data_IF_917549325077
#
_entry.id   IF_917549325077
#
_cell.length_a   1.000
_cell.length_b   1.000
_cell.length_c   1.000
_cell.angle_alpha   90.00
_cell.angle_beta   90.00
_cell.angle_gamma   90.00
#
_symmetry.space_group_name_H-M   'P 1'
#
loop_
_entity.id
_entity.type
_entity.pdbx_description
1 polymer ?
#
# COMPACT_ATOMS: atom_id res chain seq x y z
N UNK A 1 -15.85 -2.73 -17.32
CA UNK A 1 -14.85 -4.01 -17.25
C UNK A 1 -14.26 -3.22 -16.00
N UNK A 2 -14.47 -3.68 -14.86
CA UNK A 2 -14.04 -3.48 -13.33
C UNK A 2 -12.22 -4.34 -12.93
N UNK A 3 -11.32 -3.31 -13.00
CA UNK A 3 -9.88 -3.85 -12.45
C UNK A 3 -10.02 -4.71 -10.96
N UNK A 4 -9.47 -5.94 -10.73
CA UNK A 4 -9.81 -6.06 -9.33
C UNK A 4 -7.82 -5.78 -9.42
N UNK A 5 -7.58 -5.76 -8.21
CA UNK A 5 -6.30 -4.87 -7.40
C UNK A 5 -5.89 -5.68 -6.34
N UNK A 6 -4.84 -6.65 -6.68
CA UNK A 6 -4.33 -7.05 -5.81
C UNK A 6 -2.87 -6.27 -4.81
N UNK A 7 -3.37 -5.66 -3.72
CA UNK A 7 -2.95 -4.73 -3.23
C UNK A 7 -1.28 -5.91 -2.26
N UNK A 8 0.13 -5.91 -2.58
CA UNK A 8 0.91 -6.98 -1.87
C UNK A 8 1.40 -5.65 -0.80
N UNK A 9 2.05 -6.70 -0.06
CA UNK A 9 2.93 -6.20 0.96
C UNK A 9 4.59 -6.49 0.48
N UNK A 10 5.42 -5.96 1.24
CA UNK A 10 7.25 -6.32 0.77
C UNK A 10 7.22 -7.62 0.72
N UNK A 11 6.39 -8.40 0.85
CA UNK A 11 6.92 -9.74 0.85
C UNK A 11 6.12 -10.51 0.08
N UNK A 12 5.28 -10.01 -1.43
CA UNK A 12 4.62 -10.03 -2.20
C UNK A 12 3.51 -10.78 -1.82
N UNK A 13 2.80 -10.76 -0.68
CA UNK A 13 1.62 -11.76 -0.18
C UNK A 13 0.73 -10.36 -0.58
N UNK A 14 -0.63 -11.29 -0.85
CA UNK A 14 -1.65 -10.27 -0.95
C UNK A 14 -2.19 -9.58 0.51
N UNK A 15 -2.46 -8.13 0.70
CA UNK A 15 -2.63 -7.83 1.91
C UNK A 15 -4.08 -6.92 2.37
N UNK A 16 -4.71 -6.97 0.70
CA UNK A 16 -6.01 -6.75 0.55
C UNK A 16 -6.21 -6.45 -0.98
N UNK A 17 -7.08 -7.31 -1.58
CA UNK A 17 -8.49 -7.88 -3.12
C UNK A 17 -9.47 -6.04 -2.73
N UNK A 18 -9.40 -5.61 -4.01
CA UNK A 18 -10.27 -4.60 -3.90
C UNK A 18 -10.39 -4.69 -5.45
N UNK A 19 -11.51 -4.28 -5.71
CA UNK A 19 -12.44 -3.55 -7.17
C UNK A 19 -12.41 -1.92 -6.84
N UNK A 20 -12.52 -1.75 -5.62
CA UNK A 20 -12.42 -0.37 -5.09
C UNK A 20 -11.00 0.54 -4.40
N UNK A 21 -10.24 1.36 -5.09
CA UNK A 21 -9.29 1.55 -4.40
C UNK A 21 -9.20 2.75 -4.13
N UNK A 22 -10.35 3.74 -3.93
CA UNK A 22 -10.46 4.78 -3.16
C UNK A 22 -10.94 4.61 -2.19
N UNK A 23 -12.01 3.42 -1.97
CA UNK A 23 -12.56 3.21 -0.45
C UNK A 23 -11.38 2.39 0.62
N UNK A 24 -10.15 1.33 0.10
CA UNK A 24 -8.96 1.05 0.48
C UNK A 24 -8.22 2.55 1.09
N UNK A 25 -8.11 3.45 0.32
CA UNK A 25 -7.08 4.45 1.04
C UNK A 25 -7.61 5.04 1.90
N UNK A 26 -9.16 5.37 1.85
CA UNK A 26 -9.54 6.49 2.58
C UNK A 26 -9.86 5.50 4.24
N UNK A 27 -9.89 4.04 4.38
CA UNK A 27 -9.94 3.10 5.56
C UNK A 27 -9.35 2.15 6.07
N UNK A 28 -9.22 1.15 4.99
CA UNK A 28 -8.76 0.36 5.25
C UNK A 28 -6.92 0.10 5.32
N UNK A 29 -6.67 1.17 4.51
CA UNK A 29 -4.79 1.45 4.83
C UNK A 29 -4.81 1.62 5.77
N UNK A 30 -5.85 2.28 6.59
CA UNK A 30 -4.79 2.76 7.83
C UNK A 30 -4.77 1.72 9.31
N UNK A 31 -5.38 0.54 8.96
CA UNK A 31 -5.33 -0.37 9.48
C UNK A 31 -4.18 -1.47 8.99
N UNK A 32 -4.12 -2.11 7.99
CA UNK A 32 -2.74 -2.56 7.19
C UNK A 32 -1.79 -1.73 7.35
N UNK A 33 -1.93 -0.13 7.67
CA UNK A 33 -0.29 0.07 7.78
C UNK A 33 -0.04 0.43 9.29
N UNK A 34 -0.87 0.04 9.82
CA UNK A 34 -0.32 -0.14 11.46
C UNK A 34 0.39 -1.39 11.85
N UNK A 35 -0.42 -2.65 11.08
CA UNK A 35 0.56 -4.17 11.02
C UNK A 35 1.85 -3.88 10.51
N UNK A 36 1.05 -3.41 9.20
CA UNK A 36 2.93 -3.16 8.15
C UNK A 36 3.99 -2.70 8.62
N UNK A 37 3.46 -1.38 9.17
CA UNK A 37 4.67 -0.43 9.56
C UNK A 37 5.87 -1.44 10.89
N UNK A 38 5.08 -2.40 11.86
CA UNK A 38 5.70 -3.10 13.27
C UNK A 38 6.33 -4.32 12.35
N UNK A 39 6.10 -4.61 10.81
CA UNK A 39 6.63 -6.05 10.45
C UNK A 39 7.56 -4.98 9.30
N UNK A 40 7.47 -4.38 9.15
CA UNK A 40 8.50 -3.69 8.10
C UNK A 40 9.22 -2.38 8.34
N UNK A 41 9.78 -2.15 9.43
CA UNK A 41 9.83 -0.58 9.84
C UNK A 41 10.98 0.42 8.92
N UNK A 42 11.20 -0.32 8.08
CA UNK A 42 12.17 0.05 6.82
C UNK A 42 11.55 0.95 5.84
N UNK A 43 10.07 0.36 5.43
CA UNK A 43 9.87 0.99 5.03
C UNK A 43 8.86 2.00 4.65
N UNK A 44 8.55 3.08 4.07
CA UNK A 44 7.49 4.37 4.53
C UNK A 44 6.23 3.98 4.13
N UNK A 45 5.63 4.42 5.72
CA UNK A 45 4.19 4.44 5.87
C UNK A 45 3.23 5.59 6.10
N UNK A 46 3.13 6.30 4.82
CA UNK A 46 2.67 7.67 4.91
C UNK A 46 1.16 7.91 6.01
N UNK A 47 0.64 9.09 6.69
CA UNK A 47 -0.04 8.88 7.75
C UNK A 47 -0.94 9.25 6.51
N UNK A 48 -0.96 10.05 5.37
CA UNK A 48 -1.69 10.16 4.40
C UNK A 48 -1.62 8.95 3.34
N UNK A 49 -2.09 8.41 2.69
CA UNK A 49 -1.54 7.75 1.81
C UNK A 49 -1.67 8.65 0.26
N UNK A 50 -3.26 9.41 0.59
CA UNK A 50 -3.49 10.62 -1.07
C UNK A 50 -2.82 11.25 -1.85
N UNK A 51 -1.52 12.33 -0.49
CA UNK A 51 -0.79 12.93 -1.26
C UNK A 51 0.68 12.55 -0.70
N UNK A 52 1.10 11.33 -0.36
CA UNK A 52 2.38 10.65 -0.28
C UNK A 52 3.02 10.76 -1.76
N UNK A 53 4.26 11.13 -1.99
CA UNK A 53 5.16 10.75 -3.13
C UNK A 53 5.57 9.59 -3.10
N UNK A 54 5.68 9.18 -4.54
CA UNK A 54 5.88 7.72 -4.67
C UNK A 54 7.73 7.76 -4.66
N UNK A 55 8.26 6.84 -4.14
CA UNK A 55 9.77 6.72 -3.83
C UNK A 55 10.35 6.92 -5.23
N UNK A 56 11.23 7.19 -5.03
CA UNK A 56 12.49 7.39 -6.31
C UNK A 56 12.54 6.06 -7.12
N UNK A 57 12.20 5.87 -8.38
CA UNK A 57 12.32 5.00 -9.30
C UNK A 57 14.48 4.48 -8.65
N UNK A 58 14.40 3.45 -8.73
CA UNK A 58 15.97 2.46 -8.74
C UNK A 58 16.43 2.88 -9.99
N UNK A 59 17.55 3.12 -10.10
CA UNK A 59 18.25 3.02 -11.82
C UNK A 59 18.18 2.13 -12.27
N UNK A 60 17.85 1.81 -13.31
CA UNK A 60 17.26 0.40 -13.68
C UNK A 60 19.18 0.43 -14.60
N UNK A 61 19.79 -0.99 -14.46
CA UNK A 61 21.17 -1.24 -14.48
C UNK A 61 20.72 -1.51 -15.96
#
# INVERSE_FOLDING_TARGET
VTVLVHLLGPNHRPQQVTSDLESFWRTTYHEVRKELRRRYPKHSWPDDPLTAAPPRPRPRA
#
